data_IF_526094413077
#
_entry.id   IF_526094413077
#
_cell.length_a   1.000
_cell.length_b   1.000
_cell.length_c   1.000
_cell.angle_alpha   90.00
_cell.angle_beta   90.00
_cell.angle_gamma   90.00
#
_symmetry.space_group_name_H-M   'P 1'
#
loop_
_entity.id
_entity.type
_entity.pdbx_description
1 polymer ?
#
# COMPACT_ATOMS: atom_id res chain seq x y z
N UNK A 1 37.00 24.35 14.08
CA UNK A 1 37.13 25.78 15.03
C UNK A 1 36.02 26.43 14.16
N UNK A 2 34.50 26.28 14.40
CA UNK A 2 33.00 27.00 14.05
C UNK A 2 32.58 27.70 15.31
N UNK A 3 33.14 28.98 15.53
CA UNK A 3 31.74 30.12 16.06
C UNK A 3 31.08 30.38 15.01
N UNK A 4 30.24 29.57 14.85
CA UNK A 4 28.98 30.09 14.09
C UNK A 4 27.60 29.06 15.21
N UNK A 5 27.38 29.85 16.18
CA UNK A 5 25.86 30.06 16.83
C UNK A 5 25.71 30.31 18.32
N UNK A 6 25.23 32.23 18.35
CA UNK A 6 24.97 32.63 19.30
C UNK A 6 23.69 33.72 19.06
N UNK A 7 22.47 33.25 19.11
CA UNK A 7 21.76 33.63 19.16
C UNK A 7 20.85 34.90 18.87
N UNK A 8 19.89 35.28 18.32
CA UNK A 8 19.07 36.30 18.57
C UNK A 8 19.26 37.48 17.08
N UNK A 9 18.57 37.19 16.41
CA UNK A 9 18.26 38.58 15.67
C UNK A 9 18.64 39.37 15.09
N UNK A 10 19.23 39.51 14.22
CA UNK A 10 20.04 40.06 12.54
C UNK A 10 21.12 39.41 12.16
N UNK A 11 21.17 39.58 10.99
CA UNK A 11 21.61 38.43 9.95
C UNK A 11 23.32 39.40 9.85
N UNK A 12 24.49 38.26 10.18
CA UNK A 12 25.48 38.80 10.42
C UNK A 12 26.32 38.78 9.08
N UNK A 13 26.39 39.94 8.71
CA UNK A 13 26.73 40.76 7.45
C UNK A 13 27.81 40.22 7.00
N UNK A 14 28.82 40.43 8.15
CA UNK A 14 30.07 40.44 8.13
C UNK A 14 30.62 38.93 7.77
N UNK A 15 30.23 37.52 8.31
CA UNK A 15 30.19 36.18 8.19
C UNK A 15 29.88 35.99 6.27
N UNK A 16 29.19 37.01 6.09
CA UNK A 16 28.39 36.28 4.78
C UNK A 16 29.56 36.45 3.47
N UNK A 17 30.62 37.24 3.74
CA UNK A 17 31.42 37.72 2.60
C UNK A 17 32.66 37.29 2.89
N UNK A 18 33.07 36.27 3.82
CA UNK A 18 34.08 35.35 4.43
C UNK A 18 34.14 34.22 3.73
N UNK A 19 33.76 33.26 2.80
CA UNK A 19 33.17 32.27 2.55
C UNK A 19 34.83 31.86 2.14
N UNK A 20 35.57 33.11 1.15
CA UNK A 20 36.59 32.80 0.58
C UNK A 20 37.90 32.34 1.93
N UNK A 21 37.50 32.79 3.07
CA UNK A 21 38.51 32.84 4.36
C UNK A 21 38.24 31.23 4.74
N UNK A 22 37.15 31.25 4.74
CA UNK A 22 36.64 29.77 5.29
C UNK A 22 37.08 28.90 4.53
N UNK A 23 37.48 28.30 3.34
CA UNK A 23 37.58 27.79 2.33
C UNK A 23 39.29 27.44 2.34
N UNK A 24 40.04 28.93 2.52
CA UNK A 24 40.97 28.64 2.81
C UNK A 24 42.12 27.85 4.29
N UNK A 25 40.75 28.50 4.90
CA UNK A 25 41.26 27.67 6.37
C UNK A 25 41.10 26.76 6.56
N UNK A 26 39.69 25.58 5.85
CA UNK A 26 39.26 24.50 5.67
C UNK A 26 40.20 23.56 5.19
N UNK A 27 40.94 23.97 3.82
CA UNK A 27 41.84 23.27 3.41
C UNK A 27 42.92 23.14 3.88
N UNK A 28 43.83 24.51 4.81
CA UNK A 28 44.88 24.19 5.57
C UNK A 28 44.49 23.45 7.10
N UNK A 29 43.27 23.41 7.12
CA UNK A 29 42.82 22.77 8.80
C UNK A 29 42.46 21.25 8.25
N UNK A 30 42.71 20.49 6.86
CA UNK A 30 42.93 19.63 6.81
C UNK A 30 44.14 19.00 6.26
N UNK A 31 44.73 19.68 5.84
CA UNK A 31 46.28 19.48 6.10
C UNK A 31 47.04 19.43 7.17
N UNK A 32 46.31 20.09 8.11
CA UNK A 32 46.85 19.53 9.52
C UNK A 32 46.16 18.67 10.24
N UNK A 33 45.07 18.40 9.95
CA UNK A 33 44.68 17.14 10.50
C UNK A 33 44.92 15.52 10.07
N UNK A 34 45.53 15.67 9.22
CA UNK A 34 46.44 14.37 8.90
C UNK A 34 47.41 14.17 9.52
N UNK A 35 47.98 15.25 10.28
CA UNK A 35 48.83 15.18 11.04
C UNK A 35 47.79 15.11 12.94
N UNK A 36 47.76 13.88 13.03
CA UNK A 36 47.26 13.56 14.20
C UNK A 36 47.68 13.83 15.34
N UNK A 37 47.94 15.17 16.40
CA UNK A 37 48.98 15.53 17.76
C UNK A 37 48.03 14.96 18.80
N UNK A 38 47.98 13.79 19.08
CA UNK A 38 48.14 13.50 20.82
C UNK A 38 46.73 13.52 21.75
N UNK A 39 46.06 13.00 21.78
CA UNK A 39 44.81 12.68 22.83
C UNK A 39 44.70 11.39 22.73
N UNK A 40 43.88 10.70 23.31
CA UNK A 40 42.95 9.48 24.19
C UNK A 40 42.24 9.34 22.86
N UNK A 41 42.40 8.63 21.56
CA UNK A 41 41.14 7.97 20.95
C UNK A 41 40.56 7.32 21.69
N UNK A 42 39.08 7.25 21.97
CA UNK A 42 38.38 6.41 21.98
C UNK A 42 38.46 5.22 21.11
N UNK A 43 38.18 4.42 21.71
CA UNK A 43 38.11 3.12 20.94
C UNK A 43 36.87 2.80 20.07
N UNK A 44 35.80 3.42 20.55
CA UNK A 44 34.33 4.48 20.05
C UNK A 44 35.18 5.13 18.60
N UNK A 45 34.94 4.94 17.37
CA UNK A 45 35.04 6.10 16.40
C UNK A 45 34.00 7.03 16.40
N UNK A 46 32.60 6.78 16.85
CA UNK A 46 31.37 7.54 17.23
C UNK A 46 31.60 8.54 17.92
N UNK A 47 32.26 7.89 19.10
CA UNK A 47 32.40 8.94 20.66
C UNK A 47 33.88 9.95 20.18
N UNK A 48 35.14 9.25 19.21
CA UNK A 48 36.20 10.65 18.71
C UNK A 48 35.63 11.42 17.67
N UNK A 49 34.38 11.00 16.79
CA UNK A 49 33.66 12.00 16.10
C UNK A 49 33.18 12.86 16.98
N UNK A 50 32.37 12.69 17.52
CA UNK A 50 31.53 13.65 18.56
C UNK A 50 32.38 14.33 19.26
N UNK A 51 33.81 13.91 20.07
CA UNK A 51 34.49 14.64 21.05
C UNK A 51 35.23 15.58 19.89
N UNK A 52 35.38 15.48 18.54
CA UNK A 52 36.52 15.93 17.45
C UNK A 52 35.24 17.23 16.97
N UNK A 53 34.27 17.15 17.19
CA UNK A 53 33.05 17.87 16.61
C UNK A 53 32.71 19.34 17.72
N UNK A 54 33.01 18.81 18.89
CA UNK A 54 32.91 19.59 20.41
C UNK A 54 33.89 20.52 20.10
N UNK A 55 35.40 20.18 19.95
CA UNK A 55 36.21 20.78 19.49
C UNK A 55 36.38 21.53 18.84
N UNK A 56 35.64 21.48 17.90
CA UNK A 56 35.66 21.93 16.59
C UNK A 56 34.71 23.33 16.25
N UNK A 57 33.61 22.80 17.10
CA UNK A 57 33.02 24.04 17.82
C UNK A 57 33.67 25.24 19.03
N UNK A 58 34.88 25.10 19.35
CA UNK A 58 35.75 25.57 20.39
C UNK A 58 35.48 25.49 21.57
N UNK A 59 35.21 24.12 21.59
CA UNK A 59 34.59 24.11 23.46
C UNK A 59 35.35 22.87 23.57
N UNK A 60 36.06 23.50 24.99
CA UNK A 60 36.94 21.84 25.78
C UNK A 60 36.37 21.25 26.13
N UNK A 61 36.10 19.28 25.90
CA UNK A 61 35.69 18.31 26.30
C UNK A 61 35.17 17.74 27.65
N UNK A 62 35.92 18.73 28.62
CA UNK A 62 36.16 18.93 29.98
C UNK A 62 35.32 20.29 30.55
N UNK A 63 34.87 20.89 30.06
CA UNK A 63 34.40 22.22 30.10
C UNK A 63 32.79 22.13 30.34
N UNK A 64 31.86 22.88 31.55
CA UNK A 64 30.71 22.09 31.54
C UNK A 64 29.96 22.95 30.13
N UNK A 65 29.91 23.81 29.64
CA UNK A 65 29.84 24.28 28.17
C UNK A 65 30.13 22.85 26.76
N UNK A 66 31.75 22.47 27.10
CA UNK A 66 31.57 21.20 26.05
C UNK A 66 30.75 19.93 26.49
N UNK A 67 30.68 19.82 27.64
CA UNK A 67 29.78 18.62 27.80
C UNK A 67 28.13 18.75 27.26
N UNK A 68 27.84 20.41 28.06
CA UNK A 68 26.29 20.55 27.11
C UNK A 68 26.45 20.45 25.73
N UNK A 69 27.44 20.32 25.40
CA UNK A 69 27.40 20.71 23.27
C UNK A 69 27.29 19.42 22.88
N UNK A 70 27.93 18.39 23.48
CA UNK A 70 28.45 16.91 23.48
C UNK A 70 26.91 16.44 23.13
N UNK A 71 25.94 16.94 24.89
CA UNK A 71 25.01 16.10 25.05
C UNK A 71 24.05 16.57 23.91
N UNK A 72 23.84 17.47 23.55
CA UNK A 72 23.13 18.45 22.85
C UNK A 72 23.09 17.40 21.15
N UNK A 73 24.58 17.40 20.75
CA UNK A 73 24.76 16.71 19.46
C UNK A 73 24.60 15.05 19.49
N UNK A 74 24.66 14.39 21.06
CA UNK A 74 24.30 13.55 20.94
C UNK A 74 22.83 13.12 21.23
N UNK A 75 21.90 14.05 21.57
CA UNK A 75 20.43 14.03 21.46
C UNK A 75 19.89 13.85 20.20
N UNK A 76 20.46 14.98 19.55
CA UNK A 76 20.51 15.46 18.34
C UNK A 76 20.28 14.05 17.42
N UNK A 77 21.95 13.40 17.41
CA UNK A 77 22.38 12.27 16.73
C UNK A 77 21.06 11.09 16.95
N UNK A 78 20.43 11.01 18.26
CA UNK A 78 19.65 9.97 18.70
C UNK A 78 18.10 10.14 17.58
N UNK A 79 17.83 11.50 17.95
CA UNK A 79 16.49 12.09 17.06
C UNK A 79 16.46 11.46 15.87
N UNK A 80 18.04 12.07 15.15
CA UNK A 80 17.84 11.62 13.86
C UNK A 80 17.89 10.33 13.10
N UNK A 81 18.48 9.31 13.98
CA UNK A 81 18.61 7.83 13.63
C UNK A 81 17.71 7.35 14.38
N UNK A 82 16.89 7.85 14.86
CA UNK A 82 15.42 7.09 15.75
C UNK A 82 14.58 6.04 14.68
N UNK A 83 14.40 7.07 13.28
CA UNK A 83 13.90 6.70 12.12
C UNK A 83 14.18 5.26 11.23
N UNK A 84 15.84 5.60 11.01
CA UNK A 84 16.58 4.56 10.47
C UNK A 84 16.41 3.31 11.30
N UNK A 85 16.39 3.28 12.69
CA UNK A 85 16.59 2.40 13.14
C UNK A 85 15.28 1.62 13.33
N UNK A 86 13.74 2.41 13.53
CA UNK A 86 12.59 1.95 13.51
C UNK A 86 12.51 1.22 12.53
N UNK A 87 13.05 1.77 11.54
CA UNK A 87 12.72 1.20 9.52
C UNK A 87 12.84 0.01 9.93
N UNK A 88 14.87 -0.31 10.24
CA UNK A 88 15.37 -1.61 10.85
C UNK A 88 14.79 -2.91 11.40
N UNK A 89 13.83 -2.36 12.58
CA UNK A 89 13.07 -2.91 13.45
C UNK A 89 11.91 -3.69 12.34
N UNK A 90 10.93 -2.77 11.91
CA UNK A 90 10.02 -3.36 11.07
C UNK A 90 10.36 -4.29 9.45
N UNK A 91 11.90 -3.98 9.65
CA UNK A 91 11.99 -4.84 8.85
C UNK A 91 12.11 -6.30 9.05
N UNK A 92 12.57 -6.82 10.05
CA UNK A 92 12.80 -8.03 11.16
C UNK A 92 11.25 -8.29 11.36
N UNK A 93 10.28 -7.21 11.53
CA UNK A 93 8.44 -7.53 11.72
C UNK A 93 7.90 -7.85 10.72
N UNK A 94 8.63 -7.21 9.90
CA UNK A 94 7.57 -8.07 8.18
C UNK A 94 7.89 -9.08 7.99
N UNK A 95 9.35 -9.98 8.02
CA UNK A 95 9.78 -11.00 8.61
C UNK A 95 8.77 -12.41 9.06
N UNK A 96 8.47 -11.33 10.37
CA UNK A 96 7.62 -12.12 11.54
C UNK A 96 6.54 -12.03 10.96
N UNK A 97 5.73 -11.57 9.79
CA UNK A 97 4.17 -11.30 9.28
C UNK A 97 4.44 -12.16 8.13
N UNK A 98 5.13 -12.38 7.43
CA UNK A 98 5.43 -13.35 5.93
C UNK A 98 4.54 -14.85 6.36
N UNK A 99 4.57 -15.57 7.11
CA UNK A 99 4.09 -16.77 7.68
C UNK A 99 2.37 -16.37 7.42
N UNK A 100 1.61 -15.34 7.97
CA UNK A 100 0.39 -15.44 7.48
C UNK A 100 -0.02 -15.10 6.42
N UNK A 101 0.95 -14.03 5.51
CA UNK A 101 0.63 -14.23 4.13
C UNK A 101 0.93 -15.35 3.17
N UNK A 102 1.45 -16.23 3.27
CA UNK A 102 2.19 -17.74 2.71
C UNK A 102 0.70 -18.66 3.36
N UNK A 103 0.52 -18.63 4.53
CA UNK A 103 -1.06 -19.07 4.81
C UNK A 103 -2.48 -18.95 3.79
N UNK A 104 -2.34 -17.40 3.60
CA UNK A 104 -3.46 -16.96 3.17
C UNK A 104 -3.20 -17.65 1.43
N UNK A 105 -1.63 -17.28 0.94
CA UNK A 105 -1.25 -18.27 -0.55
C UNK A 105 -1.71 -19.43 -0.46
N UNK A 106 -1.36 -20.48 0.58
CA UNK A 106 -1.79 -21.83 0.45
C UNK A 106 -3.18 -21.64 0.28
N UNK A 107 -4.12 -21.10 1.50
CA UNK A 107 -5.11 -20.76 0.82
C UNK A 107 -5.90 -21.02 -0.45
N UNK A 108 -5.44 -19.99 -1.06
CA UNK A 108 -5.78 -19.77 -2.47
C UNK A 108 -5.41 -20.96 -3.26
N UNK A 109 -4.21 -21.43 -3.07
CA UNK A 109 -3.79 -22.65 -3.93
C UNK A 109 -4.81 -24.06 -3.91
N UNK A 110 -5.00 -24.27 -2.55
CA UNK A 110 -5.95 -25.51 -2.20
C UNK A 110 -7.33 -25.38 -2.42
N UNK A 111 -7.73 -23.69 -2.55
CA UNK A 111 -9.28 -23.84 -3.11
C UNK A 111 -8.59 -23.91 -4.68
N UNK A 112 -7.90 -23.22 -5.64
CA UNK A 112 -7.67 -23.47 -6.84
C UNK A 112 -7.59 -24.94 -7.05
N UNK A 113 -7.09 -25.81 -6.82
CA UNK A 113 -7.80 -27.45 -6.94
C UNK A 113 -8.27 -28.31 -5.69
N UNK A 114 -9.40 -27.30 -5.63
CA UNK A 114 -10.60 -27.75 -4.53
C UNK A 114 -11.33 -28.22 -5.88
N UNK A 115 -12.35 -29.61 -6.07
CA UNK A 115 -13.30 -30.54 -6.76
C UNK A 115 -14.50 -29.30 -6.81
N UNK A 116 -14.77 -28.24 -5.73
CA UNK A 116 -15.87 -27.21 -5.94
C UNK A 116 -15.96 -26.35 -6.75
N UNK A 117 -14.10 -26.30 -7.52
CA UNK A 117 -14.03 -25.28 -8.24
C UNK A 117 -14.81 -23.68 -7.82
N UNK A 118 -14.65 -23.28 -6.71
CA UNK A 118 -15.02 -21.45 -5.91
C UNK A 118 -14.02 -20.70 -6.52
N UNK A 119 -12.77 -20.94 -6.06
CA UNK A 119 -11.87 -19.81 -5.97
C UNK A 119 -11.93 -19.46 -4.10
N UNK A 120 -10.78 -18.65 -4.06
CA UNK A 120 -10.43 -18.44 -2.63
C UNK A 120 -11.40 -17.65 -2.05
N UNK A 121 -11.87 -16.63 -2.52
CA UNK A 121 -12.74 -15.58 -2.41
C UNK A 121 -14.06 -15.94 -2.03
N UNK A 122 -14.79 -16.99 -3.01
CA UNK A 122 -15.98 -17.57 -2.81
C UNK A 122 -16.10 -18.23 -1.56
N UNK A 123 -15.00 -19.47 -1.26
CA UNK A 123 -14.74 -20.91 -0.53
C UNK A 123 -14.96 -19.07 0.87
N UNK A 124 -14.31 -18.40 0.97
CA UNK A 124 -13.84 -17.01 2.43
C UNK A 124 -15.34 -16.64 2.43
N UNK A 125 -15.80 -16.20 1.58
CA UNK A 125 -17.39 -15.70 1.73
C UNK A 125 -18.25 -16.92 1.97
N UNK A 126 -18.29 -17.63 1.87
CA UNK A 126 -19.36 -19.39 2.15
C UNK A 126 -19.43 -19.74 3.29
N UNK A 127 -17.88 -19.89 3.85
CA UNK A 127 -17.66 -20.80 4.73
C UNK A 127 -17.12 -20.18 5.59
N UNK A 128 -17.26 -20.87 7.27
CA UNK A 128 -16.35 -20.57 8.25
C UNK A 128 -15.72 -21.88 9.00
N UNK A 129 -15.39 -22.56 8.35
CA UNK A 129 -14.64 -23.85 9.28
C UNK A 129 -13.60 -23.49 9.34
N UNK A 130 -13.11 -24.41 10.25
CA UNK A 130 -11.70 -24.03 10.87
C UNK A 130 -10.53 -23.57 10.15
N UNK A 131 -10.29 -24.19 8.48
CA UNK A 131 -9.62 -23.51 7.61
C UNK A 131 -9.66 -21.75 7.28
N UNK A 132 -10.92 -21.30 7.18
CA UNK A 132 -11.52 -20.32 6.81
C UNK A 132 -11.05 -19.19 7.70
N UNK A 133 -11.83 -19.96 9.08
CA UNK A 133 -10.98 -18.98 10.77
C UNK A 133 -9.56 -19.09 10.85
N UNK A 134 -8.92 -19.81 10.25
CA UNK A 134 -7.82 -19.77 10.36
C UNK A 134 -7.01 -18.17 9.75
N UNK A 135 -7.66 -18.75 7.84
CA UNK A 135 -6.98 -17.92 7.70
C UNK A 135 -7.52 -16.38 7.68
N UNK A 136 -8.68 -16.14 8.34
CA UNK A 136 -9.15 -14.89 9.04
C UNK A 136 -8.35 -14.31 10.11
N UNK A 137 -7.56 -14.93 10.82
CA UNK A 137 -6.91 -14.57 11.65
C UNK A 137 -5.36 -14.55 10.92
N UNK A 138 -5.14 -14.65 9.91
CA UNK A 138 -4.09 -14.55 9.40
C UNK A 138 -4.52 -13.15 9.13
N UNK A 139 -5.40 -12.73 7.94
CA UNK A 139 -5.73 -11.55 7.47
C UNK A 139 -5.65 -10.76 8.11
N UNK A 140 -6.28 -10.52 9.80
CA UNK A 140 -6.53 -9.91 10.63
C UNK A 140 -5.11 -8.92 11.30
N UNK A 141 -4.84 -10.35 11.26
CA UNK A 141 -2.79 -10.00 11.91
C UNK A 141 -1.82 -9.05 10.79
N UNK A 142 -2.44 -9.29 9.73
CA UNK A 142 -1.51 -8.87 8.32
C UNK A 142 -1.93 -7.36 8.56
N UNK A 143 -3.38 -7.38 8.37
CA UNK A 143 -4.07 -5.96 8.51
C UNK A 143 -3.33 -5.00 9.41
N UNK A 144 -3.52 -5.74 11.03
CA UNK A 144 -2.87 -5.12 11.92
C UNK A 144 -1.26 -4.39 11.97
N UNK A 145 -0.61 -5.32 11.02
CA UNK A 145 0.88 -5.19 10.83
C UNK A 145 0.73 -3.60 10.00
N UNK A 146 0.21 -3.69 9.28
CA UNK A 146 0.36 -2.69 8.05
C UNK A 146 -0.53 -1.41 8.69
N UNK A 147 -1.73 -1.33 8.97
CA UNK A 147 -2.11 -0.22 9.50
C UNK A 147 -1.08 0.21 10.37
N UNK A 148 -0.58 -0.49 11.09
CA UNK A 148 0.50 0.16 12.13
C UNK A 148 1.79 0.91 11.19
N UNK A 149 2.18 0.05 10.57
CA UNK A 149 3.26 0.73 9.46
C UNK A 149 3.01 2.35 9.13
N UNK A 150 1.78 2.16 8.42
CA UNK A 150 1.07 3.46 8.22
C UNK A 150 0.68 4.61 8.94
N UNK A 151 0.47 4.19 10.26
CA UNK A 151 0.36 5.08 11.67
C UNK A 151 1.96 5.76 11.47
N UNK A 152 2.87 4.60 11.83
CA UNK A 152 4.31 5.27 11.95
C UNK A 152 4.82 6.30 10.34
N UNK A 153 4.29 5.77 9.39
CA UNK A 153 4.18 6.95 8.36
C UNK A 153 3.62 8.14 8.63
N UNK A 154 2.36 7.80 8.80
CA UNK A 154 1.99 9.33 9.76
C UNK A 154 2.52 10.40 10.51
N UNK A 155 2.69 9.88 11.52
CA UNK A 155 3.34 9.95 12.90
C UNK A 155 4.99 10.91 12.36
N UNK A 156 5.73 10.38 11.44
CA UNK A 156 6.81 11.20 11.03
C UNK A 156 7.85 10.02 12.07
N UNK A 157 7.51 8.84 12.33
CA UNK A 157 8.24 7.79 13.35
C UNK A 157 9.29 7.01 12.35
N UNK A 158 9.25 7.38 10.67
CA UNK A 158 10.29 6.86 9.68
C UNK A 158 10.26 7.40 8.98
N UNK A 159 11.87 6.91 7.86
CA UNK A 159 12.35 7.62 7.26
C UNK A 159 11.62 8.61 5.93
N UNK A 160 11.90 9.76 5.56
CA UNK A 160 11.03 10.62 4.63
C UNK A 160 10.75 9.83 2.96
N UNK A 161 11.86 9.17 2.79
CA UNK A 161 11.80 8.29 1.72
C UNK A 161 11.41 7.09 1.98
N UNK A 162 10.37 6.66 3.07
CA UNK A 162 10.24 5.03 3.23
C UNK A 162 8.92 4.45 2.22
N UNK A 163 7.81 5.13 2.14
CA UNK A 163 7.15 5.22 0.71
C UNK A 163 7.71 4.98 -0.52
N UNK A 164 8.85 5.62 -0.81
CA UNK A 164 9.30 5.23 -1.82
C UNK A 164 10.52 3.65 -2.05
N UNK A 165 10.71 3.53 -0.61
CA UNK A 165 11.38 2.19 -1.08
C UNK A 165 10.91 1.10 -1.08
N UNK A 166 11.44 0.29 -2.32
CA UNK A 166 10.57 -0.39 -3.26
C UNK A 166 10.26 -1.85 -2.16
N UNK A 167 11.28 -2.10 -1.64
CA UNK A 167 11.30 -3.20 -0.48
C UNK A 167 9.45 -2.88 0.08
N UNK A 168 8.99 -2.10 0.80
CA UNK A 168 7.87 -1.64 1.26
C UNK A 168 6.56 -1.49 0.27
N UNK A 169 6.80 -0.74 -0.63
CA UNK A 169 6.49 -0.54 -2.01
C UNK A 169 5.71 -1.90 -2.81
N UNK A 170 6.83 -3.00 -2.81
CA UNK A 170 6.34 -4.27 -3.50
C UNK A 170 5.44 -5.26 -2.25
N UNK A 171 6.43 -5.54 -0.59
CA UNK A 171 6.02 -5.74 0.36
C UNK A 171 4.16 -5.52 0.03
N UNK A 172 4.03 -4.16 0.31
CA UNK A 172 1.97 -4.01 0.45
C UNK A 172 1.43 -4.39 -0.81
N UNK A 173 2.14 -4.04 -1.89
CA UNK A 173 1.28 -4.47 -3.09
C UNK A 173 1.08 -5.93 -2.83
N UNK A 174 1.86 -6.74 -2.98
CA UNK A 174 1.50 -8.15 -2.94
C UNK A 174 0.97 -8.92 -1.41
N UNK A 175 0.92 -7.71 -0.31
CA UNK A 175 -0.33 -8.11 0.99
C UNK A 175 -1.64 -8.04 0.33
N UNK A 176 -1.78 -6.20 -0.34
CA UNK A 176 -3.19 -5.98 -0.98
C UNK A 176 -3.56 -6.96 -2.06
N UNK A 177 -2.93 -7.64 -2.97
CA UNK A 177 -3.01 -8.59 -3.95
C UNK A 177 -4.15 -9.60 -3.23
N UNK A 178 -3.51 -10.34 -2.28
CA UNK A 178 -3.76 -11.13 -1.73
C UNK A 178 -5.08 -10.77 -0.43
N UNK A 179 -4.98 -10.30 0.11
CA UNK A 179 -5.80 -10.00 1.62
C UNK A 179 -7.06 -9.06 0.97
N UNK A 180 -6.86 -7.71 0.17
CA UNK A 180 -8.24 -6.93 -0.03
C UNK A 180 -9.70 -8.15 -0.81
N UNK A 181 -9.32 -8.73 -1.74
CA UNK A 181 -10.27 -9.89 -2.28
C UNK A 181 -10.81 -9.98 -0.90
N UNK A 182 -10.18 -11.17 0.38
CA UNK A 182 -10.33 -11.53 1.65
C UNK A 182 -11.20 -10.48 2.30
N UNK A 183 -10.84 -9.44 3.00
CA UNK A 183 -11.32 -7.90 3.06
C UNK A 183 -13.18 -8.13 2.69
N UNK A 184 -13.08 -7.38 1.39
CA UNK A 184 -14.29 -7.50 0.71
C UNK A 184 -15.31 -8.80 0.81
N UNK A 185 -14.48 -9.84 0.98
CA UNK A 185 -15.84 -11.21 1.00
C UNK A 185 -15.58 -11.13 2.53
N UNK A 186 -15.16 -10.59 3.15
CA UNK A 186 -15.81 -10.66 4.78
C UNK A 186 -16.65 -9.46 4.95
N UNK A 187 -16.08 -7.87 4.37
CA UNK A 187 -17.37 -7.13 4.06
C UNK A 187 -18.55 -7.63 3.85
N UNK A 188 -18.73 -7.95 2.85
CA UNK A 188 -20.24 -8.44 1.99
C UNK A 188 -20.60 -9.66 3.15
N UNK A 189 -20.17 -10.36 3.69
CA UNK A 189 -20.59 -11.47 4.37
C UNK A 189 -20.88 -10.95 5.91
N UNK A 190 -20.59 -10.14 6.46
CA UNK A 190 -20.59 -10.16 7.82
C UNK A 190 -21.25 -8.22 8.03
N UNK A 191 -20.59 -7.46 7.18
CA UNK A 191 -20.99 -5.76 7.24
C UNK A 191 -21.69 -4.95 6.59
N UNK A 192 -21.73 -5.60 5.14
CA UNK A 192 -23.11 -5.26 4.52
C UNK A 192 -24.39 -5.08 4.57
N UNK A 193 -25.04 -4.06 4.21
CA UNK A 193 -26.49 -3.87 3.97
C UNK A 193 -26.94 -3.02 3.23
N UNK A 194 -27.70 -2.45 2.29
CA UNK A 194 -28.14 -1.43 1.59
C UNK A 194 -28.24 -0.48 2.20
N UNK A 195 -28.29 -0.41 3.62
CA UNK A 195 -28.08 0.98 4.18
C UNK A 195 -26.49 1.70 4.68
N UNK A 196 -25.66 0.63 4.57
CA UNK A 196 -24.48 0.73 5.33
C UNK A 196 -23.43 1.19 3.26
N UNK A 197 -24.04 0.28 2.45
CA UNK A 197 -23.99 0.44 1.24
C UNK A 197 -22.20 0.00 0.51
N UNK A 198 -22.47 -0.23 -0.20
CA UNK A 198 -20.60 -1.00 -1.14
C UNK A 198 -19.64 -1.10 -0.27
N UNK A 199 -18.65 -1.46 -0.53
CA UNK A 199 -17.46 -1.41 -0.14
C UNK A 199 -16.72 -0.32 -0.79
N UNK A 200 -16.52 -0.23 -2.02
CA UNK A 200 -16.07 0.81 -2.62
C UNK A 200 -17.34 2.54 -2.44
N UNK A 201 -17.72 2.82 -1.42
CA UNK A 201 -18.83 3.72 -0.78
C UNK A 201 -17.36 4.26 0.31
N UNK A 202 -17.24 5.60 0.30
CA UNK A 202 -16.37 6.41 1.14
C UNK A 202 -16.65 5.91 2.26
N UNK A 203 -15.16 5.17 3.11
CA UNK A 203 -15.91 5.09 4.63
C UNK A 203 -15.45 3.55 5.00
N UNK A 204 -15.88 3.16 4.05
CA UNK A 204 -16.38 1.22 3.78
C UNK A 204 -15.13 0.35 3.62
N UNK A 205 -14.31 1.18 2.55
CA UNK A 205 -12.79 0.66 2.33
C UNK A 205 -11.58 1.14 3.34
N UNK A 206 -10.79 0.06 3.72
CA UNK A 206 -9.73 0.28 4.90
C UNK A 206 -8.56 1.14 4.12
N UNK A 207 -8.72 2.29 5.06
CA UNK A 207 -7.76 3.38 4.83
C UNK A 207 -5.77 2.79 3.94
N UNK A 208 -5.53 1.85 4.51
CA UNK A 208 -4.71 0.84 4.37
C UNK A 208 -4.35 0.77 2.94
N UNK A 209 -5.37 0.55 1.94
CA UNK A 209 -5.41 -0.33 0.73
C UNK A 209 -5.32 1.08 0.00
N UNK A 210 -5.71 2.68 0.35
CA UNK A 210 -6.24 3.45 -0.48
C UNK A 210 -4.66 4.10 -0.02
N UNK A 211 -3.55 3.85 0.96
CA UNK A 211 -2.40 4.60 1.70
C UNK A 211 -1.40 3.71 0.23
N UNK A 212 -1.63 2.04 0.35
CA UNK A 212 -1.04 1.33 -1.10
C UNK A 212 -0.94 1.68 -2.24
N UNK A 213 -2.31 1.78 -2.84
CA UNK A 213 -2.57 2.42 -4.51
C UNK A 213 -1.80 3.91 -4.39
N UNK A 214 -2.22 4.61 -3.47
CA UNK A 214 -0.75 5.90 -3.54
C UNK A 214 0.38 5.75 -3.79
N UNK A 215 1.05 4.64 -2.92
CA UNK A 215 2.31 4.21 -2.95
C UNK A 215 2.70 3.83 -3.81
N UNK A 216 1.94 2.76 -4.68
CA UNK A 216 2.07 1.84 -5.83
C UNK A 216 2.12 2.59 -6.93
N UNK A 217 1.09 4.23 -7.05
CA UNK A 217 0.97 4.64 -8.30
C UNK A 217 2.24 6.15 -8.08
N UNK A 218 2.93 6.58 -6.42
CA UNK A 218 4.07 7.60 -6.53
C UNK A 218 5.31 6.75 -7.49
N UNK A 219 4.99 5.38 -7.50
CA UNK A 219 6.93 4.28 -8.25
C UNK A 219 6.84 4.75 -9.99
N UNK A 220 5.51 5.29 -10.44
CA UNK A 220 5.69 5.60 -11.41
C UNK A 220 4.56 4.53 -12.28
N UNK A 221 3.63 4.96 -13.32
CA UNK A 221 3.23 3.42 -14.36
C UNK A 221 4.23 2.74 -14.69
N UNK A 222 4.49 1.55 -14.40
CA UNK A 222 5.12 0.23 -15.40
C UNK A 222 4.63 0.76 -16.83
N UNK A 223 5.58 0.95 -17.66
CA UNK A 223 5.32 0.81 -18.68
C UNK A 223 4.10 -0.04 -19.38
N UNK A 224 2.49 0.39 -19.61
CA UNK A 224 1.59 -0.52 -19.33
C UNK A 224 1.44 -1.36 -21.24
N UNK A 225 2.33 -2.11 -21.12
CA UNK A 225 2.53 -3.12 -22.28
C UNK A 225 1.02 -3.41 -22.58
N UNK A 226 0.96 -2.78 -23.97
CA UNK A 226 -0.25 -2.69 -24.69
C UNK A 226 -0.52 -4.48 -24.82
N UNK A 227 -0.32 -5.22 -24.83
CA UNK A 227 -0.07 -6.85 -24.92
C UNK A 227 -0.70 -7.29 -23.74
N UNK A 228 -1.63 -8.31 -23.73
CA UNK A 228 -2.47 -9.30 -23.21
C UNK A 228 -0.77 -10.30 -22.06
N UNK A 229 -1.30 -10.90 -21.06
CA UNK A 229 -0.38 -11.24 -20.68
C UNK A 229 -0.05 -12.59 -20.98
N UNK A 230 0.92 -13.45 -21.19
CA UNK A 230 0.96 -14.87 -21.79
C UNK A 230 0.31 -15.84 -20.79
N UNK A 231 0.26 -15.84 -19.56
CA UNK A 231 -0.86 -16.25 -18.43
C UNK A 231 -1.52 -15.72 -17.87
N UNK A 232 -2.50 -16.17 -16.93
CA UNK A 232 -3.35 -15.69 -16.10
C UNK A 232 -2.52 -15.20 -14.85
N UNK A 233 -2.79 -13.85 -14.94
CA UNK A 233 -2.22 -13.61 -12.92
C UNK A 233 -2.23 -14.59 -11.97
N UNK A 234 -1.34 -14.70 -11.43
CA UNK A 234 -1.55 -15.54 -9.82
C UNK A 234 -2.33 -14.83 -9.46
N UNK A 235 -2.42 -13.51 -9.00
CA UNK A 235 -3.80 -12.88 -8.06
C UNK A 235 -4.42 -11.67 -9.13
N UNK A 236 -5.42 -11.74 -9.35
CA UNK A 236 -6.14 -10.48 -9.92
C UNK A 236 -5.50 -9.35 -9.68
N UNK A 237 -5.20 -8.56 -10.42
CA UNK A 237 -4.26 -7.60 -10.78
C UNK A 237 -5.28 -6.01 -9.86
N UNK A 238 -6.60 -5.55 -10.45
CA UNK A 238 -7.71 -5.31 -9.71
C UNK A 238 -7.83 -5.79 -8.48
N UNK A 239 -7.44 -5.51 -7.38
CA UNK A 239 -8.07 -5.99 -6.01
C UNK A 239 -9.41 -5.50 -5.52
N UNK A 240 -9.94 -4.53 -5.88
CA UNK A 240 -11.58 -4.42 -5.90
C UNK A 240 -12.65 -5.40 -6.62
N UNK A 241 -11.65 -5.76 -7.39
CA UNK A 241 -12.24 -6.66 -8.91
C UNK A 241 -13.51 -7.36 -8.28
N UNK A 242 -13.27 -7.96 -7.14
CA UNK A 242 -14.32 -8.64 -6.20
C UNK A 242 -15.61 -7.44 -5.85
N UNK A 243 -15.40 -6.09 -5.28
CA UNK A 243 -16.72 -5.22 -4.88
C UNK A 243 -17.16 -5.08 -6.09
N UNK A 244 -16.39 -4.55 -6.75
CA UNK A 244 -17.46 -4.22 -8.31
C UNK A 244 -18.12 -5.13 -8.62
N UNK A 245 -18.02 -6.83 -8.44
CA UNK A 245 -18.72 -7.61 -8.95
C UNK A 245 -20.00 -7.54 -8.08
N UNK A 246 -19.96 -7.83 -6.57
CA UNK A 246 -21.02 -7.63 -6.08
C UNK A 246 -21.95 -6.45 -5.95
N UNK A 247 -21.45 -5.43 -6.48
CA UNK A 247 -22.54 -4.07 -6.82
C UNK A 247 -23.13 -4.54 -8.34
N UNK A 248 -22.73 -5.14 -9.31
CA UNK A 248 -22.77 -5.33 -10.31
C UNK A 248 -23.90 -6.49 -10.28
N UNK A 249 -23.80 -7.71 -9.19
CA UNK A 249 -24.95 -8.58 -9.30
C UNK A 249 -25.96 -7.91 -8.15
N UNK A 250 -26.06 -6.91 -7.82
CA UNK A 250 -27.36 -6.58 -6.72
C UNK A 250 -27.73 -5.61 -7.61
N UNK A 251 -27.06 -5.18 -8.59
CA UNK A 251 -28.17 -3.99 -9.58
C UNK A 251 -28.80 -5.15 -10.91
N UNK A 252 -27.91 -6.42 -11.21
CA UNK A 252 -29.06 -7.60 -11.49
C UNK A 252 -30.39 -7.69 -11.21
N UNK A 253 -30.30 -8.16 -9.70
CA UNK A 253 -31.35 -8.48 -8.84
C UNK A 253 -31.99 -7.12 -8.73
N UNK A 254 -32.21 -6.21 -8.48
CA UNK A 254 -32.63 -5.04 -8.46
C UNK A 254 -33.49 -4.62 -10.39
N UNK A 255 -32.59 -5.14 -11.14
CA UNK A 255 -33.47 -5.33 -12.13
C UNK A 255 -34.39 -6.97 -12.89
N UNK A 256 -33.94 -7.57 -12.16
CA UNK A 256 -34.78 -8.65 -11.86
C UNK A 256 -36.32 -8.62 -10.76
N UNK A 257 -36.01 -7.60 -9.89
CA UNK A 257 -37.17 -7.47 -9.12
C UNK A 257 -38.16 -6.05 -10.35
N UNK A 258 -39.61 -5.92 -10.11
CA UNK A 258 -40.82 -5.95 -10.79
C UNK A 258 -40.50 -4.35 -10.24
N UNK A 259 -39.55 -3.41 -11.01
CA UNK A 259 -39.74 -2.04 -10.56
C UNK A 259 -39.98 -1.19 -11.70
N UNK A 260 -41.04 -0.16 -11.69
CA UNK A 260 -42.02 0.44 -12.74
C UNK A 260 -41.05 1.56 -13.21
N UNK A 261 -39.81 1.79 -12.49
CA UNK A 261 -39.17 2.97 -12.51
C UNK A 261 -37.84 2.82 -13.80
N UNK A 262 -38.17 3.59 -15.46
CA UNK A 262 -37.49 3.13 -16.53
C UNK A 262 -36.03 3.85 -16.47
N UNK A 263 -36.29 5.09 -15.59
CA UNK A 263 -35.41 6.03 -15.33
C UNK A 263 -33.98 4.94 -14.24
N UNK A 264 -34.40 4.46 -13.17
CA UNK A 264 -33.57 3.82 -12.39
C UNK A 264 -33.53 2.55 -13.30
N UNK A 265 -34.09 1.85 -14.01
CA UNK A 265 -33.48 0.78 -14.57
C UNK A 265 -32.60 0.64 -16.11
N UNK A 266 -32.59 2.09 -16.49
CA UNK A 266 -31.62 2.27 -17.40
C UNK A 266 -30.37 2.99 -16.57
N UNK A 267 -30.46 3.62 -15.33
CA UNK A 267 -29.30 3.46 -14.41
C UNK A 267 -28.54 1.99 -13.97
N UNK A 268 -29.30 1.30 -13.94
CA UNK A 268 -28.81 0.27 -13.48
C UNK A 268 -28.22 -0.83 -14.38
N UNK A 269 -28.95 -0.84 -15.44
CA UNK A 269 -28.29 -1.46 -16.77
C UNK A 269 -26.85 -0.92 -17.56
N UNK A 270 -27.03 0.55 -17.16
CA UNK A 270 -25.54 1.05 -17.34
C UNK A 270 -24.42 0.66 -16.27
N UNK A 271 -24.64 0.41 -15.14
CA UNK A 271 -23.76 0.16 -14.36
C UNK A 271 -23.12 -1.39 -14.24
N UNK A 272 -24.48 -2.27 -15.16
CA UNK A 272 -23.82 -4.00 -15.26
C UNK A 272 -23.17 -3.82 -16.58
N UNK A 273 -23.40 -3.08 -17.68
CA UNK A 273 -22.75 -3.05 -18.97
C UNK A 273 -21.45 -2.45 -18.41
N UNK A 274 -21.28 -1.12 -17.64
CA UNK A 274 -19.78 -0.86 -17.34
C UNK A 274 -18.88 -2.18 -16.88
N UNK A 275 -19.70 -2.81 -15.74
CA UNK A 275 -18.66 -4.14 -15.11
C UNK A 275 -18.27 -4.84 -16.03
N UNK A 276 -19.45 -4.95 -17.09
CA UNK A 276 -19.10 -6.62 -18.28
C UNK A 276 -18.34 -5.88 -18.79
N UNK A 277 -17.98 -5.01 -19.42
CA UNK A 277 -17.33 -4.47 -20.79
C UNK A 277 -15.77 -4.55 -19.83
N UNK A 278 -15.77 -3.87 -18.27
CA UNK A 278 -14.23 -3.79 -17.76
C UNK A 278 -13.96 -5.26 -17.36
N UNK A 279 -14.92 -5.78 -16.74
CA UNK A 279 -14.27 -7.76 -16.76
C UNK A 279 -13.82 -8.30 -17.89
N UNK A 280 -14.57 -8.02 -18.98
CA UNK A 280 -14.48 -8.89 -19.88
C UNK A 280 -12.66 -8.27 -20.23
N UNK A 281 -12.25 -7.30 -20.23
CA UNK A 281 -10.92 -6.05 -20.70
C UNK A 281 -10.08 -6.96 -20.36
N UNK A 282 -10.77 -7.20 -18.51
CA UNK A 282 -9.20 -8.09 -17.57
C UNK A 282 -9.26 -9.05 -18.23
N UNK A 283 -9.87 -10.06 -18.23
CA UNK A 283 -10.29 -11.52 -18.69
C UNK A 283 -9.02 -11.43 -20.11
N UNK A 284 -9.77 -10.88 -21.16
CA UNK A 284 -8.74 -10.45 -22.29
C UNK A 284 -7.20 -10.12 -22.05
N UNK A 285 -6.86 -9.25 -21.03
CA UNK A 285 -5.71 -9.06 -20.90
C UNK A 285 -4.39 -10.28 -20.02
N UNK A 286 -5.86 -11.00 -19.80
CA UNK A 286 -5.09 -11.77 -18.19
C UNK A 286 -4.71 -11.62 -17.01
N UNK A 287 -5.52 -10.49 -16.72
CA UNK A 287 -5.01 -9.64 -15.46
C UNK A 287 -6.02 -10.46 -14.78
N UNK A 288 -6.92 -11.21 -14.38
CA UNK A 288 -7.52 -11.60 -13.50
C UNK A 288 -6.84 -13.15 -13.65
N UNK A 289 -7.38 -13.69 -11.88
CA UNK A 289 -6.51 -14.80 -11.36
C UNK A 289 -7.77 -16.06 -12.13
N UNK A 290 -7.09 -17.21 -11.55
CA UNK A 290 -7.98 -18.37 -12.03
C UNK A 290 -9.06 -18.28 -11.52
N UNK A 291 -9.27 -18.38 -10.05
CA UNK A 291 -10.50 -18.30 -9.18
C UNK A 291 -11.15 -17.72 -9.82
N UNK A 292 -10.84 -16.48 -10.21
CA UNK A 292 -12.06 -15.81 -11.15
C UNK A 292 -12.91 -16.52 -12.26
N UNK A 293 -12.30 -17.03 -13.09
CA UNK A 293 -11.96 -18.06 -13.93
C UNK A 293 -12.71 -19.41 -13.35
N UNK A 294 -12.88 -19.81 -12.53
CA UNK A 294 -13.26 -21.19 -11.79
C UNK A 294 -15.17 -21.44 -12.18
N UNK A 295 -15.91 -22.64 -12.36
CA UNK A 295 -16.60 -23.06 -12.77
C UNK A 295 -17.58 -22.23 -12.13
N UNK A 296 -17.68 -22.52 -10.68
CA UNK A 296 -18.32 -22.19 -9.67
C UNK A 296 -18.38 -20.97 -8.92
N UNK A 297 -17.46 -20.01 -9.28
CA UNK A 297 -17.21 -18.66 -9.22
C UNK A 297 -18.36 -17.80 -8.95
N UNK A 298 -18.46 -17.16 -8.20
CA UNK A 298 -19.44 -16.13 -7.91
C UNK A 298 -19.43 -15.09 -9.96
N UNK A 299 -18.27 -14.95 -9.78
CA UNK A 299 -17.82 -14.24 -11.42
C UNK A 299 -18.93 -14.96 -12.75
N UNK A 300 -18.23 -16.45 -12.90
CA UNK A 300 -18.56 -16.90 -13.64
C UNK A 300 -20.29 -17.52 -13.76
N UNK A 301 -20.61 -17.30 -12.35
CA UNK A 301 -22.38 -17.59 -12.14
C UNK A 301 -22.98 -16.36 -12.56
N UNK A 302 -22.47 -15.31 -12.45
CA UNK A 302 -22.84 -13.99 -12.47
C UNK A 302 -23.13 -13.91 -13.91
N UNK A 303 -21.89 -13.76 -15.26
CA UNK A 303 -21.86 -14.06 -16.71
C UNK A 303 -23.16 -14.77 -17.35
N UNK A 304 -23.20 -15.83 -16.06
CA UNK A 304 -24.56 -16.80 -16.83
C UNK A 304 -25.52 -16.21 -17.09
N UNK A 305 -26.07 -15.58 -15.36
CA UNK A 305 -27.03 -15.42 -15.21
C UNK A 305 -27.32 -13.99 -16.19
N UNK A 306 -26.36 -12.87 -16.19
CA UNK A 306 -26.53 -11.93 -17.56
C UNK A 306 -26.82 -12.48 -18.55
N UNK A 307 -26.38 -13.54 -18.92
CA UNK A 307 -26.58 -14.21 -20.33
C UNK A 307 -28.16 -14.75 -20.35
N UNK A 308 -28.68 -15.36 -19.61
CA UNK A 308 -30.07 -15.90 -19.29
C UNK A 308 -30.96 -14.71 -19.30
N UNK A 309 -30.59 -13.59 -18.56
CA UNK A 309 -31.37 -12.12 -19.00
C UNK A 309 -31.77 -11.57 -19.69
N UNK A 310 -30.71 -11.48 -20.64
CA UNK A 310 -30.48 -10.99 -21.91
C UNK A 310 -31.22 -11.69 -23.10
N UNK A 311 -31.39 -12.98 -22.73
CA UNK A 311 -31.99 -13.74 -23.88
C UNK A 311 -33.76 -13.90 -23.36
N UNK A 312 -33.89 -13.29 -22.09
CA UNK A 312 -35.21 -13.31 -21.82
C UNK A 312 -35.54 -12.33 -22.10
N UNK A 313 -34.87 -10.62 -22.13
CA UNK A 313 -35.26 -9.86 -22.39
C UNK A 313 -35.13 -9.56 -24.17
N UNK A 314 -34.53 -10.28 -24.94
CA UNK A 314 -34.96 -10.32 -26.45
C UNK A 314 -36.13 -11.03 -26.81
N UNK A 315 -36.43 -12.48 -25.87
CA UNK A 315 -37.80 -13.15 -26.17
C UNK A 315 -38.88 -12.43 -25.78
N UNK A 316 -38.42 -11.33 -25.01
CA UNK A 316 -40.23 -10.56 -24.40
C UNK A 316 -40.35 -9.65 -25.50
N UNK A 317 -39.63 -9.37 -26.37
CA UNK A 317 -40.01 -8.53 -27.51
C UNK A 317 -39.54 -6.88 -27.17
N UNK A 318 -38.75 -6.29 -26.46
CA UNK A 318 -37.92 -5.28 -25.96
C UNK A 318 -37.09 -5.02 -27.41
N UNK A 319 -37.39 -4.98 -28.70
CA UNK A 319 -36.67 -4.47 -29.47
C UNK A 319 -35.84 -2.99 -29.24
N UNK A 320 -34.20 -3.19 -29.00
CA UNK A 320 -33.78 -1.92 -28.26
C UNK A 320 -34.01 -1.03 -29.64
N UNK A 321 -34.13 -0.19 -30.47
CA UNK A 321 -34.00 0.62 -31.14
C UNK A 321 -32.82 1.70 -30.95
N UNK A 322 -31.42 0.67 -30.52
CA UNK A 322 -30.35 2.02 -30.28
C UNK A 322 -29.38 1.64 -31.12
N UNK A 323 -29.64 0.64 -32.15
CA UNK A 323 -28.50 0.31 -33.34
C UNK A 323 -29.13 1.48 -34.81
N UNK A 324 -29.12 2.36 -34.64
CA UNK A 324 -29.80 3.57 -35.87
C UNK A 324 -28.89 5.14 -35.52
N UNK A 325 -27.39 4.64 -34.98
CA UNK A 325 -26.76 6.07 -35.36
C UNK A 325 -25.46 5.27 -35.11
N UNK A 326 -25.20 4.53 -36.52
CA UNK A 326 -23.39 4.63 -36.64
C UNK A 326 -23.76 4.12 -38.54
N UNK A 327 -23.73 5.12 -39.33
CA UNK A 327 -23.08 5.33 -40.44
C UNK A 327 -22.85 6.62 -40.70
#
# INVERSE_FOLDING_TARGET
MFRILNSTGTPNIEEHQRYGHYVSTLSHLFLISRSFRGGRISDNSYEAGVALAVESLGFSNDQPSGVSVKECIETATTISRAPILRSSELAIELGNVVPYRLEIQWYKDSCEASPKKLGYYDNFKNFSNQRELRVNMSRAKLAKFWDGVFEMVEMNELPFDFHLGKKWVYASQFYQLLAEPLDIAYFYKYTYSRATGHYMKSGNRPKRYEVIDKWWKARGEPHKEKRARTRYASTTQDTCFWAKLEEAKECLDDLTCESSDAQKQTLLWKKIYEFERYSATLVKMKEVSKDVLATNSSYTVWVEKLREFNKLKVSNGVVDKSDAMET
#
